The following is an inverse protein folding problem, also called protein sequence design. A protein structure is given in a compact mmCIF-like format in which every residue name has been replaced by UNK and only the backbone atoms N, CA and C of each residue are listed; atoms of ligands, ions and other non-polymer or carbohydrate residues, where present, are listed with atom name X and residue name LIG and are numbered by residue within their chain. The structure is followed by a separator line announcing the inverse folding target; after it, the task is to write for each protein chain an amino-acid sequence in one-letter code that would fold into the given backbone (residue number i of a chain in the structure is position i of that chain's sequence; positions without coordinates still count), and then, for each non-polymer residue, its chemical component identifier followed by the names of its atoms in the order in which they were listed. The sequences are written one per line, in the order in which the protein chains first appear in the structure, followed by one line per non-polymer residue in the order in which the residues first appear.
data_IF_664400349109
#
_entry.id   IF_664400349109
#
_cell.length_a   1.000
_cell.length_b   1.000
_cell.length_c   1.000
_cell.angle_alpha   90.00
_cell.angle_beta   90.00
_cell.angle_gamma   90.00
#
_symmetry.space_group_name_H-M   'P 1'
#
loop_
_entity.id
_entity.type
_entity.pdbx_description
1 polymer ?
#
# COMPACT_ATOMS: atom_id res chain seq x y z
N UNK A 1 15.53 9.26 -2.63
CA UNK A 1 14.19 9.12 -2.42
C UNK A 1 14.42 7.81 -3.02
N UNK A 2 13.99 6.71 -2.24
CA UNK A 2 13.75 4.72 -2.50
C UNK A 2 12.62 5.47 -3.27
N UNK A 3 12.34 4.08 -4.41
CA UNK A 3 11.29 4.21 -5.37
C UNK A 3 10.30 3.11 -4.68
N UNK A 4 9.22 3.97 -4.38
CA UNK A 4 7.74 3.18 -3.77
C UNK A 4 7.71 1.65 -5.05
N UNK A 5 7.77 1.02 -4.69
CA UNK A 5 7.73 -0.65 -5.16
C UNK A 5 6.35 -1.52 -4.77
N UNK A 6 5.42 -1.16 -5.49
CA UNK A 6 4.81 -2.41 -4.65
C UNK A 6 4.81 -3.83 -4.41
N UNK A 7 4.27 -3.88 -3.19
CA UNK A 7 4.72 -5.52 -2.44
C UNK A 7 5.83 -5.97 -2.81
N UNK A 8 6.74 -4.94 -2.37
CA UNK A 8 8.50 -5.36 -2.59
C UNK A 8 8.79 -5.39 -0.42
N UNK A 9 8.81 -4.59 0.13
CA UNK A 9 8.76 -4.77 1.27
C UNK A 9 7.65 -4.40 2.54
N UNK A 10 8.10 -4.61 3.54
CA UNK A 10 7.56 -4.27 4.86
C UNK A 10 7.23 -2.94 5.85
N UNK A 11 8.40 -2.20 4.94
CA UNK A 11 9.05 -0.50 5.52
C UNK A 11 8.58 0.60 5.21
N UNK A 12 8.08 0.36 3.76
CA UNK A 12 8.07 1.84 2.91
C UNK A 12 6.69 2.22 3.41
N UNK A 13 6.75 3.89 3.34
CA UNK A 13 5.22 4.29 3.14
C UNK A 13 5.61 5.76 2.06
N UNK A 14 4.42 5.68 1.77
CA UNK A 14 4.46 7.27 0.68
C UNK A 14 3.00 7.93 1.40
N UNK A 15 3.38 9.11 1.19
CA UNK A 15 2.00 9.92 1.82
C UNK A 15 2.04 10.91 0.40
N UNK A 16 0.41 10.91 0.57
CA UNK A 16 -0.18 11.66 -0.47
C UNK A 16 -1.52 12.41 0.12
N UNK A 17 -0.81 13.95 0.41
CA UNK A 17 -1.42 15.10 1.18
C UNK A 17 -1.68 14.13 2.68
N UNK A 18 -2.82 13.92 3.51
CA UNK A 18 -3.28 13.48 4.54
C UNK A 18 -3.33 11.68 4.24
N UNK A 19 -3.10 10.81 3.45
CA UNK A 19 -3.15 9.62 3.15
C UNK A 19 -2.08 9.13 2.93
N UNK A 20 -1.65 8.18 3.81
CA UNK A 20 -0.70 7.13 4.23
C UNK A 20 -0.63 5.68 3.81
N UNK A 21 0.30 5.20 2.77
CA UNK A 21 0.11 4.06 2.04
C UNK A 21 1.29 3.19 2.10
N UNK A 22 0.93 2.52 3.32
CA UNK A 22 1.95 1.46 3.35
C UNK A 22 2.27 0.23 2.89
N UNK A 23 3.43 0.22 2.43
CA UNK A 23 3.99 -1.18 1.87
C UNK A 23 3.79 -2.61 2.50
N UNK A 24 3.22 -3.98 2.30
CA UNK A 24 3.97 -5.02 2.22
C UNK A 24 3.66 -5.99 1.42
N UNK A 25 4.35 -7.24 1.78
CA UNK A 25 4.33 -8.46 0.80
C UNK A 25 3.15 -8.45 -0.05
N UNK A 26 2.04 -8.54 1.06
CA UNK A 26 0.63 -9.48 0.70
C UNK A 26 -0.25 -8.64 0.51
N UNK A 27 -0.07 -7.00 0.86
CA UNK A 27 -1.67 -6.06 0.95
C UNK A 27 -0.78 -4.71 1.06
N UNK A 28 -1.12 -3.67 0.36
CA UNK A 28 -0.75 -2.27 0.08
C UNK A 28 -2.08 -1.72 1.01
N UNK A 29 -1.75 -1.46 2.40
CA UNK A 29 -2.77 -0.73 3.38
C UNK A 29 -2.81 1.23 2.92
N UNK A 30 -3.58 1.82 2.73
CA UNK A 30 -4.57 3.17 2.47
C UNK A 30 -5.00 3.42 3.94
N UNK A 31 -4.48 4.19 4.30
CA UNK A 31 -4.66 4.77 6.00
C UNK A 31 -5.06 6.21 5.63
N UNK A 32 -6.27 7.24 5.92
CA UNK A 32 -6.27 8.48 6.45
C UNK A 32 -7.28 9.38 4.93
N UNK A 33 -7.37 10.16 4.58
CA UNK A 33 -8.03 10.56 3.58
C UNK A 33 -7.20 11.99 2.65
N UNK A 34 -7.42 12.59 1.63
CA UNK A 34 -6.78 13.05 0.79
C UNK A 34 -7.76 13.75 -0.32
N UNK A 35 -8.09 15.02 -0.19
CA UNK A 35 -9.30 16.05 -0.63
C UNK A 35 -8.27 16.55 -2.49
N UNK A 36 -8.78 15.84 -3.28
CA UNK A 36 -8.85 16.04 -4.43
C UNK A 36 -9.47 17.38 -4.94
N UNK A 37 -9.04 18.59 -4.81
CA UNK A 37 -9.73 20.12 -5.34
C UNK A 37 -9.42 20.35 -6.33
N UNK A 38 -10.77 20.94 -7.14
CA UNK A 38 -10.03 21.59 -8.14
C UNK A 38 -9.48 22.63 -9.05
N UNK A 39 -8.18 22.11 -7.84
CA UNK A 39 -6.31 22.91 -8.26
C UNK A 39 -5.93 22.56 -8.66
N UNK A 40 -4.80 23.08 -8.80
CA UNK A 40 -3.31 22.14 -9.63
C UNK A 40 -2.89 21.42 -8.33
N UNK A 41 -2.51 21.76 -7.24
CA UNK A 41 -2.21 20.67 -6.30
C UNK A 41 -3.16 19.47 -6.15
N UNK A 42 -4.49 20.10 -6.03
CA UNK A 42 -5.53 18.54 -6.00
C UNK A 42 -5.57 17.82 -7.50
N UNK A 43 -5.16 17.93 -8.76
CA UNK A 43 -4.62 17.40 -9.69
C UNK A 43 -3.00 16.79 -9.57
N UNK A 44 -2.28 17.54 -8.77
CA UNK A 44 -0.70 16.60 -8.75
C UNK A 44 -0.81 15.61 -7.97
N UNK A 45 -2.32 15.47 -6.78
CA UNK A 45 -2.10 14.35 -5.73
C UNK A 45 -3.15 13.59 -6.23
N UNK A 46 -4.05 13.92 -7.29
CA UNK A 46 -4.67 12.96 -8.32
C UNK A 46 -4.10 11.94 -9.08
N UNK A 47 -2.85 12.90 -9.61
CA UNK A 47 -1.84 12.31 -10.80
C UNK A 47 -0.93 11.22 -9.62
N UNK A 48 -0.78 11.56 -8.56
CA UNK A 48 0.31 10.74 -7.98
C UNK A 48 -0.80 9.44 -7.32
N UNK A 49 -1.66 9.80 -7.17
CA UNK A 49 -2.94 8.62 -6.29
C UNK A 49 -3.02 7.46 -7.29
N UNK A 50 -3.22 8.22 -8.94
CA UNK A 50 -3.24 7.37 -9.48
C UNK A 50 -1.86 6.81 -10.49
N UNK A 51 -1.06 7.38 -10.03
CA UNK A 51 0.24 6.71 -10.46
C UNK A 51 0.72 5.10 -9.73
N UNK A 52 0.35 5.56 -8.88
CA UNK A 52 0.49 4.45 -7.68
C UNK A 52 -0.33 3.44 -7.51
N UNK A 53 -1.67 3.56 -8.00
CA UNK A 53 -2.80 2.37 -8.61
C UNK A 53 -2.44 1.61 -9.60
N UNK A 54 -1.60 2.59 -10.55
CA UNK A 54 -1.76 1.87 -11.70
C UNK A 54 -0.20 1.04 -11.39
N UNK A 55 0.73 1.17 -10.64
CA UNK A 55 1.87 0.81 -10.35
C UNK A 55 1.54 -0.76 -9.67
N UNK A 56 0.53 -0.71 -8.51
CA UNK A 56 0.09 -1.69 -7.76
C UNK A 56 -1.42 -2.67 -8.74
N UNK A 57 -2.14 -1.89 -9.67
CA UNK A 57 -2.38 -2.75 -10.99
C UNK A 57 -1.50 -3.17 -11.45
N UNK A 58 -0.97 -3.23 -12.40
CA UNK A 58 0.35 -4.00 -13.27
C UNK A 58 1.18 -4.87 -12.33
N UNK A 59 1.92 -4.38 -11.10
CA UNK A 59 2.44 -5.77 -10.51
C UNK A 59 1.13 -6.81 -9.70
N UNK A 60 0.29 -6.70 -9.16
CA UNK A 60 -0.45 -7.71 -9.62
C UNK A 60 -1.38 -8.15 -10.67
N UNK A 61 -1.00 -7.58 -11.94
CA UNK A 61 -2.02 -8.28 -12.96
C UNK A 61 -0.46 -9.41 -13.77
N UNK A 62 0.73 -9.04 -13.32
CA UNK A 62 2.09 -9.76 -13.35
C UNK A 62 2.37 -11.00 -12.59
N UNK A 63 1.67 -11.11 -11.90
CA UNK A 63 1.75 -12.76 -11.26
C UNK A 63 0.15 -12.99 -11.22
N UNK A 64 1.02 -14.39 -10.71
CA UNK A 64 -0.75 -15.47 -10.72
C UNK A 64 -0.58 -15.31 -9.11
N UNK A 65 -2.19 -14.50 -9.47
CA UNK A 65 -3.20 -14.69 -7.73
C UNK A 65 -3.39 -15.82 -7.03
N UNK A 66 -3.73 -15.78 -6.13
CA UNK A 66 -4.52 -16.82 -5.58
C UNK A 66 -6.09 -16.27 -5.83
N UNK A 67 -7.00 -16.81 -6.22
CA UNK A 67 -8.38 -16.66 -5.33
C UNK A 67 -8.88 -16.09 -4.13
N UNK A 68 -7.91 -15.90 -3.07
CA UNK A 68 -7.95 -15.67 -1.66
C UNK A 68 -6.42 -16.16 -1.32
N UNK A 69 -6.03 -15.60 -0.29
CA UNK A 69 -4.67 -15.24 0.37
C UNK A 69 -5.29 -16.07 1.35
N UNK A 70 -4.39 -17.23 1.95
CA UNK A 70 -3.90 -17.74 2.87
C UNK A 70 -4.30 -17.21 4.20
N UNK A 71 -5.02 -18.04 4.84
CA UNK A 71 -4.99 -17.50 6.43
C UNK A 71 -3.50 -17.09 7.01
N UNK A 72 -3.18 -15.81 7.98
CA UNK A 72 -2.20 -15.76 8.57
C UNK A 72 -1.87 -17.45 9.44
N UNK A 73 -0.42 -17.70 9.19
CA UNK A 73 0.33 -18.65 10.23
C UNK A 73 -0.08 -18.12 11.54
N UNK A 74 -0.71 -19.19 12.45
CA UNK A 74 -0.97 -18.84 13.61
C UNK A 74 0.27 -19.49 14.77
N UNK A 75 0.81 -18.95 15.09
CA UNK A 75 2.03 -19.46 16.14
C UNK A 75 1.26 -19.19 17.37
N UNK A 76 1.62 -20.10 18.15
CA UNK A 76 1.37 -19.67 19.96
C UNK A 76 2.93 -19.93 20.53
N UNK A 77 2.77 -18.66 21.11
CA UNK A 77 3.96 -18.14 21.62
C UNK A 77 3.71 -18.16 22.80
N UNK A 78 4.76 -18.46 24.10
CA UNK A 78 4.52 -18.52 25.71
C UNK A 78 4.06 -16.89 26.03
N UNK A 79 3.42 -16.84 26.63
CA UNK A 79 2.95 -15.96 27.36
C UNK A 79 4.27 -15.19 27.99
N UNK A 80 4.54 -14.17 27.25
CA UNK A 80 6.21 -13.88 27.85
C UNK A 80 5.96 -12.68 29.37
N UNK A 81 4.61 -12.87 29.85
CA UNK A 81 3.98 -12.59 31.60
C UNK A 81 4.06 -13.63 32.51
N UNK A 82 4.15 -14.61 31.88
CA UNK A 82 3.71 -15.48 32.61
C UNK A 82 5.53 -16.63 33.42
#
# INVERSE_FOLDING_TARGET
MSKFVPYANESDVLNIGQLSVENRLDRITLSGDVDLTADQAGLADARALHALLGDVVARLEAQKLPAKLPPAPRVTVPNPFD
#
